data_IF_634347079690
#
_entry.id   IF_634347079690
#
_cell.length_a   1.000
_cell.length_b   1.000
_cell.length_c   1.000
_cell.angle_alpha   90.00
_cell.angle_beta   90.00
_cell.angle_gamma   90.00
#
_symmetry.space_group_name_H-M   'P 1'
#
loop_
_entity.id
_entity.type
_entity.pdbx_description
1 polymer ?
#
# COMPACT_ATOMS: atom_id res chain seq x y z
N UNK A 1 3.04 27.29 39.86
CA UNK A 1 2.13 26.34 39.90
C UNK A 1 1.43 25.84 39.50
N UNK A 2 1.78 25.89 38.34
CA UNK A 2 0.36 24.85 37.49
C UNK A 2 0.97 24.27 36.41
N UNK A 3 1.37 23.02 36.50
CA UNK A 3 1.75 21.82 35.56
C UNK A 3 0.80 21.65 34.56
N UNK A 4 0.78 21.87 33.40
CA UNK A 4 -0.01 21.41 32.26
C UNK A 4 0.65 19.80 31.75
N UNK A 5 -0.38 19.23 32.65
CA UNK A 5 0.02 17.64 31.95
C UNK A 5 -0.67 18.09 30.38
N UNK A 6 0.83 17.74 29.53
CA UNK A 6 0.68 17.34 28.28
C UNK A 6 0.53 15.89 27.94
N UNK A 7 -1.13 15.46 27.42
CA UNK A 7 -1.72 14.18 27.94
C UNK A 7 -0.94 13.86 25.87
N UNK A 8 0.66 13.03 25.96
CA UNK A 8 1.72 12.86 24.68
C UNK A 8 0.58 11.12 24.19
N UNK A 9 0.08 11.54 23.28
CA UNK A 9 -0.52 11.00 22.74
C UNK A 9 0.29 11.05 21.24
N UNK A 10 1.78 10.30 21.20
CA UNK A 10 2.31 10.49 20.42
C UNK A 10 1.92 9.82 18.79
N UNK A 11 1.75 11.53 18.38
CA UNK A 11 1.12 11.69 16.63
C UNK A 11 2.57 10.28 16.02
N UNK A 12 2.02 9.63 15.13
CA UNK A 12 2.94 8.80 14.65
C UNK A 12 3.37 9.58 13.25
N UNK A 13 4.29 10.35 12.36
CA UNK A 13 4.76 11.05 11.85
C UNK A 13 4.21 9.72 10.48
N UNK A 14 3.66 10.82 9.45
CA UNK A 14 3.76 9.67 8.18
C UNK A 14 5.33 9.05 8.04
N UNK A 15 6.36 9.30 7.65
CA UNK A 15 7.47 8.81 7.64
C UNK A 15 7.51 7.74 9.28
N UNK A 16 7.33 7.91 9.78
CA UNK A 16 7.79 6.09 10.51
C UNK A 16 6.30 5.36 10.30
N UNK A 17 4.79 5.95 9.81
CA UNK A 17 4.47 5.14 9.21
C UNK A 17 3.77 4.19 7.75
N UNK A 18 5.19 5.45 7.12
CA UNK A 18 5.38 4.56 5.92
C UNK A 18 6.88 3.35 6.23
N UNK A 19 7.55 3.61 6.97
CA UNK A 19 8.86 3.20 7.33
C UNK A 19 8.06 1.46 8.39
N UNK A 20 6.76 1.60 9.26
CA UNK A 20 6.33 0.66 9.73
C UNK A 20 5.73 -0.18 8.33
N UNK A 21 5.26 0.44 7.38
CA UNK A 21 4.58 -0.81 6.05
C UNK A 21 5.96 -1.19 5.31
N UNK A 22 6.86 -0.48 5.02
CA UNK A 22 8.14 -0.89 4.40
C UNK A 22 8.50 -2.38 5.53
N UNK A 23 8.49 -2.37 6.98
CA UNK A 23 8.52 -3.43 7.73
C UNK A 23 7.64 -4.70 7.49
N UNK A 24 6.07 -4.10 7.36
CA UNK A 24 5.50 -5.56 6.68
C UNK A 24 5.78 -6.03 5.76
N UNK A 25 6.57 -5.41 4.59
CA UNK A 25 6.67 -5.90 2.74
C UNK A 25 6.63 -4.86 2.49
N UNK A 26 5.50 -4.10 2.39
CA UNK A 26 5.56 -2.80 1.61
C UNK A 26 7.13 -2.43 0.63
N UNK A 27 6.43 -2.45 -0.46
CA UNK A 27 7.60 -1.53 -1.69
C UNK A 27 6.57 -1.08 -2.18
N UNK A 28 7.60 0.52 -2.37
CA UNK A 28 7.26 1.87 -2.59
C UNK A 28 7.89 1.82 -3.66
N UNK A 29 6.88 2.94 -4.75
CA UNK A 29 7.19 3.07 -6.32
C UNK A 29 6.98 4.25 -6.17
N UNK A 30 7.55 5.12 -7.33
CA UNK A 30 7.15 6.98 -7.16
C UNK A 30 6.89 6.82 -8.88
N UNK A 31 5.93 6.39 -9.75
CA UNK A 31 5.57 6.86 -11.06
C UNK A 31 5.46 8.58 -11.11
N UNK A 32 6.06 8.33 -12.48
CA UNK A 32 5.74 10.28 -12.94
C UNK A 32 4.89 9.99 -14.07
N UNK A 33 4.21 10.70 -14.30
CA UNK A 33 3.73 11.86 -15.52
C UNK A 33 4.16 11.66 -16.60
N UNK A 34 3.67 12.08 -17.43
CA UNK A 34 4.74 12.44 -18.64
C UNK A 34 5.67 13.18 -19.24
N UNK A 35 5.55 14.40 -18.01
CA UNK A 35 6.93 15.84 -17.70
C UNK A 35 7.77 14.91 -16.45
N UNK A 36 7.70 13.96 -16.32
CA UNK A 36 8.71 13.11 -15.17
C UNK A 36 8.31 13.93 -13.81
N UNK A 37 7.49 14.73 -13.76
CA UNK A 37 7.19 14.78 -12.23
C UNK A 37 6.59 13.46 -11.44
N UNK A 38 6.67 13.80 -10.11
CA UNK A 38 5.71 12.86 -8.85
C UNK A 38 4.28 12.38 -9.50
N UNK A 39 3.69 11.88 -10.13
CA UNK A 39 2.38 11.73 -9.86
C UNK A 39 1.58 11.41 -8.89
N UNK A 40 2.26 9.97 -8.12
CA UNK A 40 1.76 9.72 -7.11
C UNK A 40 2.72 8.94 -6.38
N UNK A 41 2.56 8.20 -4.80
CA UNK A 41 3.81 7.48 -3.97
C UNK A 41 2.86 6.09 -4.36
N UNK A 42 3.35 4.98 -4.68
CA UNK A 42 2.71 3.77 -4.76
C UNK A 42 2.97 2.56 -4.26
N UNK A 43 2.02 2.44 -2.93
CA UNK A 43 3.13 0.97 -2.41
C UNK A 43 2.19 0.16 -2.21
N UNK A 44 2.77 -1.40 -2.30
CA UNK A 44 2.41 -2.58 -2.60
C UNK A 44 2.91 -3.61 -1.96
N UNK A 45 2.21 -4.82 -1.44
CA UNK A 45 2.34 -5.67 -0.52
C UNK A 45 1.72 -6.74 -0.65
N UNK A 46 2.32 -8.32 -1.35
CA UNK A 46 1.74 -9.22 -1.80
C UNK A 46 2.02 -10.19 -0.30
N UNK A 47 0.99 -10.54 0.03
CA UNK A 47 1.13 -11.12 0.83
C UNK A 47 -0.23 -12.43 1.38
N UNK A 48 0.38 -13.77 1.84
CA UNK A 48 -0.98 -14.51 2.36
C UNK A 48 -2.37 -14.45 1.48
N UNK A 49 -1.90 -14.58 -0.02
CA UNK A 49 -2.94 -14.48 -1.18
C UNK A 49 -3.98 -13.62 -1.11
N UNK A 50 -3.25 -12.39 -0.72
CA UNK A 50 -3.97 -11.02 -0.56
C UNK A 50 -3.04 -9.69 -1.57
N UNK A 51 -3.56 -8.94 -1.96
CA UNK A 51 -2.46 -7.52 -2.67
C UNK A 51 -2.82 -6.67 -1.54
N UNK A 52 -2.01 -5.66 -0.94
CA UNK A 52 -2.60 -4.98 -0.26
C UNK A 52 -2.02 -3.60 -1.47
N UNK A 53 -2.95 -2.41 -1.40
CA UNK A 53 -1.86 -1.22 -2.55
C UNK A 53 -2.57 -0.14 -1.74
N UNK A 54 -1.63 1.10 -1.53
CA UNK A 54 -1.59 2.08 -0.97
C UNK A 54 -1.32 3.09 -2.30
N UNK A 55 -2.06 4.11 -2.71
CA UNK A 55 -1.77 5.39 -3.73
C UNK A 55 -2.23 6.62 -2.82
N UNK A 56 -1.11 7.26 -2.91
CA UNK A 56 -0.57 8.64 -2.38
C UNK A 56 -0.31 9.87 -3.35
N UNK A 57 -1.66 10.48 -4.02
CA UNK A 57 -1.60 11.79 -4.86
C UNK A 57 -0.90 12.83 -3.91
N UNK A 58 -1.72 13.12 -2.39
CA UNK A 58 -1.36 14.21 -1.61
C UNK A 58 -1.50 14.02 -0.56
N UNK A 59 -1.44 14.62 0.80
CA UNK A 59 -1.85 14.39 2.00
C UNK A 59 -3.34 14.00 2.41
N UNK A 60 -4.29 14.73 1.92
CA UNK A 60 -5.73 14.94 1.95
C UNK A 60 -6.11 13.49 0.35
N UNK A 61 -5.44 12.96 -0.01
CA UNK A 61 -5.55 12.33 -1.36
C UNK A 61 -5.01 10.91 -1.36
N UNK A 62 -5.38 9.89 -0.28
CA UNK A 62 -5.00 8.65 -0.52
C UNK A 62 -5.90 7.52 -0.46
N UNK A 63 -5.58 6.89 -1.27
CA UNK A 63 -6.34 5.63 -1.83
C UNK A 63 -5.88 4.51 -1.12
N UNK A 64 -6.44 3.27 -0.27
CA UNK A 64 -5.76 2.42 0.10
C UNK A 64 -6.58 1.08 -0.34
N UNK A 65 -6.31 -0.05 -0.75
CA UNK A 65 -7.21 -1.26 -1.00
C UNK A 65 -6.88 -2.59 -0.56
N UNK A 66 -7.29 -3.79 -0.64
CA UNK A 66 -6.88 -5.26 -0.37
C UNK A 66 -7.94 -5.63 -1.50
N UNK A 67 -7.21 -6.65 -2.05
CA UNK A 67 -7.69 -7.45 -2.93
C UNK A 67 -6.98 -8.88 -3.05
N UNK A 68 -7.76 -9.79 -3.65
CA UNK A 68 -7.45 -11.05 -4.11
C UNK A 68 -6.28 -11.27 -4.72
N UNK A 69 -5.33 -12.20 -4.18
CA UNK A 69 -3.44 -12.18 -4.87
C UNK A 69 -3.75 -12.79 -6.41
N UNK A 70 -4.59 -13.47 -7.41
CA UNK A 70 -5.50 -13.44 -8.06
C UNK A 70 -5.81 -12.14 -9.00
N UNK A 71 -5.67 -11.42 -8.58
CA UNK A 71 -6.73 -10.03 -9.39
C UNK A 71 -4.97 -9.71 -10.37
N UNK A 72 -5.42 -9.44 -12.09
CA UNK A 72 -4.43 -9.50 -12.76
C UNK A 72 -4.33 -7.89 -13.11
N UNK A 73 -5.54 -6.65 -12.62
CA UNK A 73 -4.67 -5.45 -12.37
C UNK A 73 -4.98 -4.82 -11.53
N UNK A 74 -4.11 -4.90 -10.47
CA UNK A 74 -3.59 -4.46 -9.18
C UNK A 74 -4.39 -2.66 -8.73
N UNK A 75 -3.83 -1.95 -10.10
CA UNK A 75 -4.31 -0.73 -10.48
C UNK A 75 -5.97 -0.45 -10.37
N UNK A 76 -6.27 -1.24 -11.32
CA UNK A 76 -8.04 -1.35 -11.75
C UNK A 76 -8.32 -2.36 -11.24
N UNK A 77 -8.38 -3.21 -9.79
CA UNK A 77 -8.87 -4.02 -9.44
C UNK A 77 -10.37 -3.96 -9.62
N UNK A 78 -10.79 -5.89 -10.04
CA UNK A 78 -12.49 -5.90 -10.07
C UNK A 78 -12.84 -6.59 -9.16
N UNK A 79 -11.94 -6.68 -8.03
CA UNK A 79 -12.35 -7.37 -6.61
C UNK A 79 -11.57 -6.66 -5.32
N UNK A 80 -12.68 -6.20 -4.32
CA UNK A 80 -11.88 -5.64 -3.32
C UNK A 80 -12.21 -6.09 -2.07
N UNK A 81 -11.38 -6.50 -1.10
CA UNK A 81 -11.81 -7.18 0.29
C UNK A 81 -12.19 -6.31 1.40
N UNK A 82 -11.11 -4.71 0.98
CA UNK A 82 -11.48 -3.78 1.98
C UNK A 82 -10.78 -2.80 1.16
N UNK A 83 -10.82 -1.47 1.28
CA UNK A 83 -10.60 -0.29 0.68
C UNK A 83 -11.01 1.06 2.03
N UNK A 84 -10.28 1.75 1.93
CA UNK A 84 -10.54 2.85 2.24
C UNK A 84 -9.61 4.09 1.87
N UNK A 85 -10.42 5.48 1.70
CA UNK A 85 -9.28 6.55 1.89
C UNK A 85 -9.82 7.96 2.18
N UNK A 86 -9.04 9.10 1.78
CA UNK A 86 -8.70 10.44 3.15
C UNK A 86 -7.47 10.79 3.09
N UNK A 87 -7.31 11.36 4.49
CA UNK A 87 -5.64 11.67 4.82
C UNK A 87 -5.34 10.58 5.11
N UNK A 88 -3.90 10.91 4.43
CA UNK A 88 -2.65 10.09 4.86
C UNK A 88 -2.29 9.70 6.31
N UNK A 89 -2.71 10.27 6.77
CA UNK A 89 -2.30 9.30 8.65
C UNK A 89 -3.60 8.64 8.66
N UNK A 90 -4.60 9.06 8.51
CA UNK A 90 -6.13 7.84 8.33
C UNK A 90 -5.53 6.63 7.81
N UNK A 91 -5.66 6.66 6.52
CA UNK A 91 -5.62 5.74 5.85
C UNK A 91 -4.12 4.82 6.31
N UNK A 92 -2.92 5.45 5.81
CA UNK A 92 -1.67 4.58 7.01
C UNK A 92 -1.84 4.09 8.01
N UNK A 93 -3.07 4.61 8.88
CA UNK A 93 -2.94 4.13 10.06
C UNK A 93 -4.26 2.59 9.59
N UNK A 94 -5.07 3.18 9.33
CA UNK A 94 -6.41 1.76 8.92
C UNK A 94 -5.20 0.69 8.00
N UNK A 95 -4.38 0.62 7.18
CA UNK A 95 -3.35 0.34 6.71
C UNK A 95 -2.76 -1.06 7.83
N UNK A 96 -1.77 -0.30 9.04
CA UNK A 96 -1.31 -0.75 10.02
C UNK A 96 -2.24 -1.48 10.72
N UNK A 97 -3.43 -1.16 11.12
CA UNK A 97 -4.66 -2.04 11.66
C UNK A 97 -4.99 -3.35 11.00
N UNK A 98 -4.61 -3.48 9.59
CA UNK A 98 -5.01 -4.88 9.13
C UNK A 98 -4.64 -5.75 9.52
N UNK A 99 -5.23 -6.65 10.17
CA UNK A 99 -4.36 -8.12 10.43
C UNK A 99 -3.66 -8.52 8.88
N UNK A 100 -2.97 -9.33 9.16
CA UNK A 100 -1.86 -10.34 8.21
C UNK A 100 -2.85 -11.24 7.78
N UNK A 101 -3.38 -12.13 8.54
CA UNK A 101 -4.29 -13.50 8.66
C UNK A 101 -5.61 -13.64 8.29
N UNK A 102 -5.72 -13.42 6.81
CA UNK A 102 -6.70 -13.14 6.13
C UNK A 102 -6.01 -14.97 5.54
N UNK A 103 -6.55 -15.86 6.07
CA UNK A 103 -6.82 -17.55 5.60
C UNK A 103 -7.97 -17.29 4.27
N UNK A 104 -7.14 -16.35 3.34
CA UNK A 104 -7.84 -17.16 1.78
C UNK A 104 -7.09 -18.71 1.39
N UNK A 105 -7.68 -19.74 1.22
CA UNK A 105 -6.77 -20.64 1.12
C UNK A 105 -6.12 -20.57 -0.43
N UNK A 106 -5.05 -20.15 -0.20
CA UNK A 106 -4.00 -19.88 -1.12
C UNK A 106 -3.47 -20.82 -1.99
N UNK A 107 -3.46 -21.00 -3.39
CA UNK A 107 -3.26 -22.34 -3.66
C UNK A 107 -1.16 -21.95 -3.98
N UNK A 108 -0.90 -23.27 -3.46
CA UNK A 108 1.29 -22.97 -3.39
C UNK A 108 1.37 -23.18 -4.53
N UNK A 109 1.62 -21.66 -4.70
CA UNK A 109 2.37 -20.99 -6.31
C UNK A 109 2.36 -19.51 -6.72
N UNK A 110 0.85 -19.25 -6.20
CA UNK A 110 0.09 -18.07 -6.77
C UNK A 110 0.62 -16.89 -6.74
N UNK A 111 1.78 -16.90 -5.24
CA UNK A 111 2.06 -14.88 -5.28
C UNK A 111 3.55 -14.66 -5.58
N UNK A 112 3.96 -15.60 -6.47
CA UNK A 112 5.75 -14.97 -7.05
C UNK A 112 5.49 -14.25 -8.17
N UNK A 113 5.95 -13.19 -8.14
CA UNK A 113 6.05 -12.08 -9.04
C UNK A 113 6.73 -10.79 -9.32
N UNK A 114 7.45 -10.23 -10.11
CA UNK A 114 8.13 -8.99 -10.26
C UNK A 114 7.64 -8.04 -10.16
N UNK A 115 8.00 -6.83 -10.04
CA UNK A 115 8.09 -5.30 -10.77
C UNK A 115 8.85 -5.47 -11.95
N UNK A 116 8.34 -4.99 -13.13
CA UNK A 116 9.27 -5.43 -14.17
C UNK A 116 9.34 -3.41 -14.36
N UNK A 117 10.13 -2.56 -14.68
CA UNK A 117 9.99 -1.29 -15.52
C UNK A 117 9.40 -1.27 -16.71
N UNK A 118 8.63 -0.68 -17.27
CA UNK A 118 8.27 -0.80 -18.52
C UNK A 118 8.49 0.30 -19.43
N UNK A 119 8.65 1.50 -18.24
CA UNK A 119 9.25 3.20 -18.89
C UNK A 119 9.93 3.96 -17.62
N UNK A 120 10.40 4.62 -17.88
CA UNK A 120 10.86 5.39 -17.18
C UNK A 120 9.74 6.02 -16.08
N UNK A 121 9.72 6.14 -15.11
CA UNK A 121 8.36 5.68 -14.10
C UNK A 121 6.99 5.03 -14.05
N UNK A 122 7.67 4.11 -14.81
CA UNK A 122 6.47 3.58 -15.26
C UNK A 122 6.96 1.88 -14.75
N UNK A 123 6.21 1.09 -13.56
CA UNK A 123 6.43 -0.13 -13.46
C UNK A 123 5.04 -0.99 -13.69
N UNK A 124 5.86 -2.15 -13.99
CA UNK A 124 4.21 -3.07 -14.21
C UNK A 124 4.23 -4.20 -13.38
N UNK A 125 3.50 -4.92 -12.31
CA UNK A 125 3.64 -6.29 -11.83
C UNK A 125 3.45 -7.18 -12.78
N UNK A 126 4.44 -7.54 -12.76
CA UNK A 126 4.60 -9.70 -13.77
C UNK A 126 3.87 -10.44 -12.39
N UNK A 127 3.02 -11.12 -12.36
CA UNK A 127 2.86 -12.36 -12.21
C UNK A 127 3.31 -13.72 -12.22
N UNK A 128 4.32 -14.31 -11.60
CA UNK A 128 5.01 -15.50 -12.59
C UNK A 128 3.99 -16.38 -12.64
N UNK A 129 3.42 -16.76 -13.82
CA UNK A 129 2.89 -17.72 -14.67
C UNK A 129 3.05 -19.33 -14.27
N UNK A 130 2.97 -19.42 -13.22
CA UNK A 130 2.82 -21.16 -13.13
C UNK A 130 2.11 -22.07 -13.94
#
# INVERSE_FOLDING_TARGET
>A
MTSQADTGATVISTADQLRQLVTRGFRFVHPTDDDGEIAAVVGVRVHNGVIDVVKLHDENDVHAMRMPGDETDVLAPRRVLWQTSGYVGTVLGAMLALPDDHAVPSRKGENSGCWVPVRPGAAKWLATVG
#
